data_IF_934368130980
#
_entry.id   IF_934368130980
#
_cell.length_a   1.000
_cell.length_b   1.000
_cell.length_c   1.000
_cell.angle_alpha   90.00
_cell.angle_beta   90.00
_cell.angle_gamma   90.00
#
_symmetry.space_group_name_H-M   'P 1'
#
loop_
_entity.id
_entity.type
_entity.pdbx_description
1 polymer ?
#
# COMPACT_ATOMS: atom_id res chain seq x y z
N UNK A 1 -14.26 -11.52 21.91
CA UNK A 1 -13.85 -11.90 20.44
C UNK A 1 -12.53 -11.04 19.97
N UNK A 2 -11.89 -11.25 20.59
CA UNK A 2 -9.98 -10.31 20.69
C UNK A 2 -9.22 -11.19 19.71
N UNK A 3 -9.31 -11.92 19.40
CA UNK A 3 -8.44 -13.32 19.73
C UNK A 3 -7.66 -13.37 18.06
N UNK A 4 -8.43 -12.66 17.03
CA UNK A 4 -8.27 -13.23 15.17
C UNK A 4 -7.15 -12.14 14.56
N UNK A 5 -7.87 -10.80 15.30
CA UNK A 5 -6.68 -9.80 14.64
C UNK A 5 -5.34 -9.79 15.34
N UNK A 6 -5.12 -10.13 16.87
CA UNK A 6 -3.81 -9.97 17.61
C UNK A 6 -3.50 -11.09 17.01
N UNK A 7 -3.82 -12.41 16.85
CA UNK A 7 -3.22 -13.63 16.49
C UNK A 7 -2.75 -13.23 14.67
N UNK A 8 -3.51 -13.11 13.96
CA UNK A 8 -3.02 -12.58 12.60
C UNK A 8 -1.93 -11.55 12.75
N UNK A 9 -1.86 -10.47 13.25
CA UNK A 9 -0.71 -9.45 13.49
C UNK A 9 0.70 -10.47 13.84
N UNK A 10 0.17 -10.97 14.89
CA UNK A 10 1.95 -12.24 15.14
C UNK A 10 2.05 -12.75 14.01
N UNK A 11 0.97 -13.73 13.14
CA UNK A 11 1.57 -14.58 12.22
C UNK A 11 2.30 -13.73 11.62
N UNK A 12 1.71 -12.00 10.63
CA UNK A 12 2.35 -11.39 9.87
C UNK A 12 3.67 -10.75 10.62
N UNK A 13 3.38 -10.49 11.19
CA UNK A 13 5.04 -10.28 11.81
C UNK A 13 5.95 -11.40 11.53
N UNK A 14 5.76 -12.32 12.37
CA UNK A 14 6.73 -14.09 11.83
C UNK A 14 7.12 -13.60 10.34
N UNK A 15 5.76 -13.90 9.14
CA UNK A 15 6.03 -14.10 7.82
C UNK A 15 6.78 -12.89 7.38
N UNK A 16 7.10 -11.66 7.96
CA UNK A 16 7.60 -10.42 7.82
C UNK A 16 9.05 -11.18 7.51
N UNK A 17 9.76 -11.53 8.78
CA UNK A 17 10.82 -11.98 9.43
C UNK A 17 11.72 -13.03 8.59
N UNK A 18 10.77 -13.77 8.06
CA UNK A 18 11.31 -15.34 7.64
C UNK A 18 11.16 -14.54 5.75
N UNK A 19 10.38 -13.33 5.50
CA UNK A 19 10.54 -12.89 4.22
C UNK A 19 11.72 -12.22 4.15
N UNK A 20 12.26 -11.40 5.18
CA UNK A 20 13.24 -10.55 5.35
C UNK A 20 14.37 -11.12 5.25
N UNK A 21 14.60 -12.37 5.66
CA UNK A 21 15.59 -13.35 6.08
C UNK A 21 15.69 -14.04 4.43
N UNK A 22 14.70 -14.57 3.73
CA UNK A 22 14.87 -14.97 2.50
C UNK A 22 15.50 -13.73 1.58
N UNK A 23 14.90 -12.42 1.79
CA UNK A 23 15.24 -11.83 0.60
C UNK A 23 16.69 -11.18 1.13
N UNK A 24 17.14 -10.75 2.33
CA UNK A 24 18.63 -10.09 2.51
C UNK A 24 19.49 -10.93 2.15
N UNK A 25 19.33 -12.92 1.71
CA UNK A 25 20.17 -13.51 1.52
C UNK A 25 20.04 -13.99 0.01
N UNK A 26 18.90 -13.79 -0.90
CA UNK A 26 18.97 -13.48 -2.17
C UNK A 26 19.86 -12.13 -2.67
N UNK A 27 19.80 -11.07 -1.74
CA UNK A 27 20.06 -9.73 -2.06
C UNK A 27 21.84 -9.76 -2.33
N UNK A 28 22.23 -10.78 -0.95
CA UNK A 28 23.56 -10.78 -0.91
C UNK A 28 24.30 -11.81 -1.98
N UNK A 29 23.47 -12.81 -2.29
CA UNK A 29 23.91 -13.41 -3.32
C UNK A 29 23.79 -12.61 -4.69
N UNK A 30 22.98 -12.02 -4.87
CA UNK A 30 23.11 -11.15 -6.27
C UNK A 30 24.10 -10.22 -6.04
N UNK A 31 24.70 -9.67 -5.27
CA UNK A 31 25.40 -8.51 -5.42
C UNK A 31 26.98 -9.58 -5.25
N UNK A 32 27.16 -10.39 -4.91
CA UNK A 32 28.49 -11.74 -5.65
C UNK A 32 28.63 -11.86 -6.77
N UNK A 33 27.09 -12.08 -7.74
CA UNK A 33 26.90 -12.59 -8.91
C UNK A 33 26.73 -11.70 -10.26
N UNK A 34 27.63 -11.94 -11.21
CA UNK A 34 27.52 -11.38 -12.05
C UNK A 34 26.46 -11.68 -12.74
N UNK A 35 25.33 -10.95 -13.65
CA UNK A 35 24.07 -11.34 -14.33
C UNK A 35 24.19 -12.35 -15.82
N UNK A 36 25.33 -13.19 -15.73
CA UNK A 36 25.42 -13.80 -16.84
C UNK A 36 25.11 -15.28 -15.85
N UNK A 37 25.67 -15.31 -14.98
CA UNK A 37 25.29 -16.63 -13.61
C UNK A 37 24.34 -17.29 -14.10
N UNK A 38 24.37 -18.39 -14.16
CA UNK A 38 23.25 -19.16 -14.34
C UNK A 38 21.68 -19.52 -13.19
N UNK A 39 22.48 -19.13 -12.35
CA UNK A 39 21.18 -19.13 -11.09
C UNK A 39 20.93 -17.26 -11.16
N UNK A 40 21.11 -16.36 -11.83
CA UNK A 40 21.29 -15.07 -11.50
C UNK A 40 19.79 -14.75 -11.50
N UNK A 41 18.99 -15.11 -12.80
CA UNK A 41 17.56 -15.03 -13.21
C UNK A 41 16.50 -15.66 -12.27
N UNK A 42 17.22 -17.08 -11.59
CA UNK A 42 16.32 -17.80 -10.26
C UNK A 42 16.24 -17.09 -9.39
N UNK A 43 17.28 -16.12 -9.04
CA UNK A 43 17.72 -15.14 -7.60
C UNK A 43 16.77 -13.98 -7.75
N UNK A 44 16.87 -13.48 -8.81
CA UNK A 44 16.01 -12.09 -9.44
C UNK A 44 14.44 -12.46 -9.17
N UNK A 45 14.04 -13.98 -9.38
CA UNK A 45 12.22 -14.61 -9.67
C UNK A 45 12.01 -14.55 -8.41
N UNK A 46 13.28 -15.33 -7.16
CA UNK A 46 13.00 -15.49 -6.09
C UNK A 46 12.69 -13.87 -5.19
N UNK A 47 13.41 -12.91 -5.51
CA UNK A 47 13.07 -11.78 -4.98
C UNK A 47 12.03 -10.84 -5.19
N UNK A 48 11.21 -11.55 -6.63
CA UNK A 48 9.97 -11.19 -7.06
C UNK A 48 8.82 -12.01 -6.22
N UNK A 49 8.71 -13.17 -5.76
CA UNK A 49 8.19 -13.81 -5.25
C UNK A 49 7.93 -13.31 -3.42
N UNK A 50 9.18 -13.12 -3.13
CA UNK A 50 9.16 -12.50 -1.77
C UNK A 50 8.42 -11.06 -1.68
N UNK A 51 8.43 -10.16 -2.83
CA UNK A 51 8.08 -8.94 -2.96
C UNK A 51 6.25 -9.33 -2.78
N UNK A 52 5.77 -10.15 -3.91
CA UNK A 52 4.31 -10.79 -3.79
C UNK A 52 3.82 -11.49 -2.50
N UNK A 53 4.92 -12.24 -1.98
CA UNK A 53 4.18 -12.94 -0.94
C UNK A 53 4.42 -11.86 0.40
N UNK A 54 5.01 -10.34 0.03
CA UNK A 54 4.76 -9.38 1.68
C UNK A 54 3.47 -8.72 1.24
N UNK A 55 3.33 -8.02 0.12
CA UNK A 55 2.24 -7.71 -0.42
C UNK A 55 0.80 -8.67 -0.06
N UNK A 56 0.80 -9.89 -0.50
CA UNK A 56 -0.09 -10.77 0.05
C UNK A 56 -0.26 -10.28 1.34
N UNK A 57 0.51 -10.59 2.14
CA UNK A 57 0.01 -10.46 3.97
C UNK A 57 -0.18 -9.05 4.66
N UNK A 58 0.10 -8.05 3.89
CA UNK A 58 -0.28 -7.35 3.38
C UNK A 58 -1.88 -6.61 3.89
N UNK A 59 -2.31 -7.28 2.43
CA UNK A 59 -4.05 -7.34 2.18
C UNK A 59 -4.58 -8.33 3.23
N UNK A 60 -4.54 -9.85 3.76
CA UNK A 60 -5.03 -10.60 4.56
C UNK A 60 -4.74 -9.96 6.14
N UNK A 61 -3.59 -9.33 6.59
CA UNK A 61 -4.23 -7.79 7.86
C UNK A 61 -5.08 -7.00 7.48
N UNK A 62 -4.86 -6.27 6.28
CA UNK A 62 -6.19 -5.40 6.45
C UNK A 62 -7.73 -6.28 6.57
N UNK A 63 -7.80 -7.30 6.16
CA UNK A 63 -9.29 -8.33 5.92
C UNK A 63 -9.21 -8.72 7.46
N UNK A 64 -7.89 -9.04 8.61
CA UNK A 64 -8.30 -9.21 9.87
C UNK A 64 -8.45 -8.55 10.23
N UNK A 65 -7.98 -7.25 10.26
CA UNK A 65 -8.19 -5.75 10.93
C UNK A 65 -9.65 -5.51 11.28
N UNK A 66 -11.04 -5.94 10.50
CA UNK A 66 -12.03 -5.94 10.49
C UNK A 66 -12.89 -5.60 11.78
N UNK A 67 -12.07 -6.36 12.34
CA UNK A 67 -12.41 -6.21 14.10
C UNK A 67 -12.41 -5.25 14.92
N UNK A 68 -11.69 -4.16 14.67
CA UNK A 68 -11.69 -3.44 15.57
C UNK A 68 -11.56 -1.77 14.65
N UNK A 69 -13.05 -1.37 14.36
CA UNK A 69 -13.46 -0.42 13.18
C UNK A 69 -12.77 0.83 14.76
N UNK A 70 -12.15 1.59 14.34
CA UNK A 70 -12.23 2.89 14.97
C UNK A 70 -12.61 4.63 14.60
N UNK A 71 -13.85 4.44 14.76
CA UNK A 71 -14.26 5.68 13.59
C UNK A 71 -14.43 6.19 14.31
N UNK A 72 -13.41 7.35 13.73
CA UNK A 72 -13.31 8.81 13.99
C UNK A 72 -13.43 10.16 13.31
N UNK A 73 -13.70 11.09 13.67
CA UNK A 73 -14.09 12.38 12.72
C UNK A 73 -12.83 12.89 12.02
N UNK A 74 -12.40 12.54 10.98
CA UNK A 74 -11.20 13.02 10.27
C UNK A 74 -11.55 13.73 8.52
N UNK A 75 -10.41 14.51 8.70
CA UNK A 75 -10.63 15.31 7.37
C UNK A 75 -9.80 14.61 6.15
N UNK A 76 -10.46 14.29 5.45
CA UNK A 76 -9.93 13.54 4.07
C UNK A 76 -9.12 14.06 3.01
N UNK A 77 -9.23 15.46 2.79
CA UNK A 77 -8.01 16.07 2.29
C UNK A 77 -6.97 15.94 2.89
N UNK A 78 -6.43 15.93 4.27
CA UNK A 78 -5.09 15.65 5.06
C UNK A 78 -4.82 14.24 4.58
N UNK A 79 -5.55 13.28 4.70
CA UNK A 79 -5.05 12.16 4.85
C UNK A 79 -4.67 11.74 2.85
N UNK A 80 -5.46 12.47 2.12
CA UNK A 80 -5.28 12.40 0.62
C UNK A 80 -3.97 13.11 0.41
N UNK A 81 -3.54 14.10 1.11
CA UNK A 81 -2.34 15.00 1.11
C UNK A 81 -1.35 14.00 1.68
N UNK A 82 -1.34 13.42 2.84
CA UNK A 82 0.13 12.70 3.40
C UNK A 82 -0.02 11.49 2.26
N UNK A 83 -0.99 10.91 1.43
CA UNK A 83 -0.71 9.28 0.95
C UNK A 83 -0.08 10.09 -0.62
N UNK A 84 -0.80 11.10 -1.26
CA UNK A 84 -0.07 11.89 -2.44
C UNK A 84 1.52 12.10 -2.34
N UNK A 85 1.72 12.66 -1.09
CA UNK A 85 3.30 13.18 -0.90
C UNK A 85 4.04 11.53 -1.09
N UNK A 86 3.69 10.62 -0.28
CA UNK A 86 4.63 9.24 -0.16
C UNK A 86 4.59 8.83 -1.51
N UNK A 87 3.14 9.03 -2.17
CA UNK A 87 3.08 8.45 -3.91
C UNK A 87 4.62 9.19 -4.86
N UNK A 88 4.18 10.35 -4.64
CA UNK A 88 5.35 11.34 -5.07
C UNK A 88 6.55 11.49 -5.35
N UNK A 89 6.95 10.57 -3.78
CA UNK A 89 8.18 10.48 -3.33
C UNK A 89 8.86 9.28 -4.31
N UNK A 90 8.02 8.34 -4.48
CA UNK A 90 7.98 6.61 -4.79
C UNK A 90 8.05 6.61 -6.19
N UNK A 91 7.14 7.46 -6.83
CA UNK A 91 6.71 7.49 -8.26
C UNK A 91 7.28 9.03 -9.02
N UNK A 92 8.71 9.14 -8.70
CA UNK A 92 9.00 11.20 -9.69
C UNK A 92 8.23 10.82 -11.16
N UNK A 93 8.27 9.70 -12.16
CA UNK A 93 7.55 9.44 -13.36
C UNK A 93 6.22 9.87 -13.22
N UNK A 94 5.30 9.94 -12.18
CA UNK A 94 4.04 10.60 -12.36
C UNK A 94 3.83 12.13 -11.57
N UNK A 95 2.84 12.48 -12.30
CA UNK A 95 2.71 14.48 -11.91
C UNK A 95 1.20 13.74 -11.34
N UNK A 96 1.30 14.35 -10.11
CA UNK A 96 -0.04 14.31 -9.19
C UNK A 96 -0.60 15.77 -9.12
N UNK A 97 -1.65 15.68 -9.78
CA UNK A 97 -2.60 16.77 -9.39
C UNK A 97 -3.38 16.80 -8.63
N UNK A 98 -3.60 17.66 -8.01
CA UNK A 98 -4.70 17.34 -6.43
C UNK A 98 -5.61 18.97 -7.10
N UNK A 99 -6.93 18.88 -7.15
CA UNK A 99 -8.21 19.53 -6.81
C UNK A 99 -9.17 19.16 -5.43
N UNK A 100 -8.49 19.45 -4.46
CA UNK A 100 -9.08 18.99 -3.55
C UNK A 100 -10.15 19.74 -2.84
N UNK A 101 -11.52 19.41 -2.75
CA UNK A 101 -12.83 20.51 -2.18
C UNK A 101 -12.18 21.62 -1.21
N UNK A 102 -12.37 22.75 -0.66
CA UNK A 102 -11.74 23.40 0.21
C UNK A 102 -12.73 23.65 1.49
N UNK A 103 -14.06 23.38 1.24
CA UNK A 103 -14.77 22.98 1.97
C UNK A 103 -15.35 21.78 1.82
N UNK A 104 -14.38 20.26 1.76
CA UNK A 104 -15.25 19.34 2.34
C UNK A 104 -15.45 19.09 3.89
N UNK A 105 -16.76 18.52 3.86
CA UNK A 105 -16.99 18.23 5.38
C UNK A 105 -16.02 16.73 5.63
N UNK A 106 -15.83 17.09 7.30
CA UNK A 106 -15.25 15.84 7.98
C UNK A 106 -16.26 14.62 7.63
N UNK A 107 -15.57 13.58 7.99
CA UNK A 107 -16.26 12.09 7.73
C UNK A 107 -16.36 11.32 9.24
N UNK A 108 -17.22 10.76 9.22
CA UNK A 108 -16.38 9.12 10.56
C UNK A 108 -16.12 8.36 10.01
N UNK A 109 -14.95 7.87 9.83
CA UNK A 109 -14.23 6.69 9.41
C UNK A 109 -13.14 6.27 10.35
N UNK A 110 -12.94 5.12 9.80
CA UNK A 110 -11.92 4.00 10.03
C UNK A 110 -10.38 4.72 9.58
N UNK A 111 -9.67 5.84 10.23
CA UNK A 111 -8.70 6.82 9.37
C UNK A 111 -8.25 5.58 8.81
N UNK A 112 -7.27 4.14 9.25
CA UNK A 112 -6.81 3.31 8.79
C UNK A 112 -7.37 2.48 7.81
N UNK A 113 -8.63 2.36 7.52
CA UNK A 113 -9.15 1.94 6.47
C UNK A 113 -9.42 2.50 5.41
N UNK A 114 -9.41 3.92 5.75
CA UNK A 114 -9.53 5.34 4.31
C UNK A 114 -7.94 5.07 3.82
N UNK A 115 -7.07 4.95 4.41
CA UNK A 115 -5.91 4.77 4.16
C UNK A 115 -5.56 3.84 3.53
N UNK A 116 -5.79 2.60 3.96
CA UNK A 116 -5.88 1.50 2.90
C UNK A 116 -6.66 1.34 1.69
N UNK A 117 -7.56 2.20 1.38
CA UNK A 117 -7.98 2.02 -0.05
C UNK A 117 -7.03 3.11 -0.41
N UNK A 118 -6.67 4.11 0.39
CA UNK A 118 -6.08 5.09 -0.85
C UNK A 118 -5.09 4.61 -1.89
N UNK A 119 -4.50 3.68 -0.58
CA UNK A 119 -2.91 3.42 -1.11
C UNK A 119 -3.20 2.09 -2.40
N UNK A 120 -4.60 1.41 -2.13
CA UNK A 120 -4.56 0.52 -3.16
C UNK A 120 -4.73 1.21 -4.23
N UNK A 121 -5.65 2.06 -4.28
CA UNK A 121 -6.45 3.03 -5.67
C UNK A 121 -4.83 3.71 -6.06
N UNK A 122 -3.60 4.64 -5.51
CA UNK A 122 -2.47 4.62 -5.68
C UNK A 122 -1.71 3.83 -6.63
N UNK A 123 -1.66 2.63 -5.86
CA UNK A 123 -0.78 1.49 -6.68
C UNK A 123 -1.75 0.85 -7.55
N UNK A 124 -2.72 1.55 -7.79
CA UNK A 124 -3.32 0.46 -8.90
C UNK A 124 -2.90 1.46 -10.18
N UNK A 125 -3.29 2.84 -10.02
CA UNK A 125 -2.80 3.36 -11.15
C UNK A 125 -1.43 3.67 -11.22
N UNK A 126 -0.73 3.63 -10.39
CA UNK A 126 0.76 3.32 -10.65
C UNK A 126 1.23 2.25 -11.58
N UNK A 127 0.86 1.30 -11.23
CA UNK A 127 0.76 -0.12 -12.00
C UNK A 127 0.54 -0.02 -13.28
N UNK A 128 -0.92 0.70 -13.74
CA UNK A 128 -1.60 1.09 -14.98
C UNK A 128 -0.76 2.39 -15.62
N UNK A 129 0.06 2.74 -15.22
CA UNK A 129 1.01 4.31 -15.46
C UNK A 129 2.86 3.49 -15.91
N UNK A 130 3.62 2.53 -16.23
CA UNK A 130 4.32 1.73 -16.41
C UNK A 130 5.52 2.91 -16.23
N UNK A 131 5.51 3.79 -17.71
CA UNK A 131 6.12 4.78 -17.77
C UNK A 131 5.63 6.15 -17.36
N UNK A 132 5.42 6.15 -16.61
CA UNK A 132 4.76 7.66 -15.84
C UNK A 132 3.50 7.96 -16.60
N UNK A 133 3.10 9.11 -16.01
CA UNK A 133 1.11 10.23 -16.60
C UNK A 133 0.92 11.20 -15.11
N UNK A 134 -0.16 11.11 -15.69
CA UNK A 134 -0.66 12.45 -14.31
C UNK A 134 -2.08 11.71 -13.74
N UNK A 135 -1.60 11.94 -12.29
CA UNK A 135 -2.77 11.45 -11.74
C UNK A 135 -3.33 12.47 -10.85
N UNK A 136 -4.47 12.35 -11.24
CA UNK A 136 -6.02 13.09 -10.72
C UNK A 136 -6.32 12.74 -9.45
N UNK A 137 -6.45 13.38 -8.12
CA UNK A 137 -7.23 13.42 -7.42
C UNK A 137 -7.61 14.63 -6.96
N UNK A 138 -9.52 14.23 -6.74
CA UNK A 138 -10.07 15.15 -6.61
C UNK A 138 -11.37 15.18 -5.29
N UNK A 139 -11.92 15.77 -4.31
CA UNK A 139 -12.63 15.59 -3.69
C UNK A 139 -13.80 16.11 -3.83
N UNK A 140 -14.79 15.76 -3.09
CA UNK A 140 -16.49 17.28 -3.53
C UNK A 140 -16.69 16.80 -2.45
N UNK A 141 -18.16 17.35 -2.00
CA UNK A 141 -19.28 17.08 -0.84
C UNK A 141 -20.21 16.24 -2.16
N UNK A 142 -20.75 15.15 -1.65
CA UNK A 142 -21.60 14.49 -2.52
C UNK A 142 -23.09 14.10 -1.82
N UNK A 143 -24.21 15.02 -2.34
CA UNK A 143 -25.24 14.42 -1.32
C UNK A 143 -26.01 12.80 -1.81
N UNK A 144 -26.05 11.98 -0.73
CA UNK A 144 -27.06 10.67 -1.40
C UNK A 144 -28.06 11.29 -1.68
N UNK A 145 -28.06 11.12 -3.02
CA UNK A 145 -29.24 11.07 -3.99
C UNK A 145 -30.00 9.34 -3.91
N UNK A 146 -30.61 9.16 -2.53
CA UNK A 146 -31.33 7.69 -2.61
C UNK A 146 -31.97 7.56 -4.04
N UNK A 147 -31.79 6.44 -4.64
CA UNK A 147 -31.78 5.65 -5.85
C UNK A 147 -32.95 4.70 -5.48
#
# INVERSE_FOLDING_TARGET
MESVGTLAAGMAHDFNNLLMGIKGNTSLLLMEMTSDHPHYKRLESIEKQVASSASLIKQILGYARQGRNEVKTMNLNELIGETADVMGRTRRDITIHMALAADLRDIEADVGQIEQVLLNLLINAGDAMPQGGDLFLKTANVDHLAL
#
